data_IF_665673348033
#
_entry.id   IF_665673348033
#
_cell.length_a   1.000
_cell.length_b   1.000
_cell.length_c   1.000
_cell.angle_alpha   90.00
_cell.angle_beta   90.00
_cell.angle_gamma   90.00
#
_symmetry.space_group_name_H-M   'P 1'
#
loop_
_entity.id
_entity.type
_entity.pdbx_description
1 polymer ?
#
# COMPACT_ATOMS: atom_id res chain seq x y z
N UNK A 1 -0.88 12.11 -26.50
CA UNK A 1 -1.07 12.77 -25.65
C UNK A 1 -1.15 13.75 -24.51
N UNK A 2 -1.16 14.96 -24.24
CA UNK A 2 -0.63 15.94 -22.86
C UNK A 2 -1.70 15.82 -21.92
N UNK A 3 -1.19 15.15 -20.63
CA UNK A 3 -2.19 15.04 -19.48
C UNK A 3 -1.50 15.77 -18.60
N UNK A 4 -2.47 16.70 -17.91
CA UNK A 4 -2.09 17.32 -16.33
C UNK A 4 -3.05 17.39 -15.32
N UNK A 5 -2.55 17.11 -14.14
CA UNK A 5 -3.38 17.00 -13.42
C UNK A 5 -2.68 16.75 -11.84
N UNK A 6 -2.85 16.99 -10.62
CA UNK A 6 -2.66 16.41 -9.03
C UNK A 6 -2.61 14.73 -9.02
N UNK A 7 -1.01 14.18 -9.38
CA UNK A 7 -0.96 12.72 -9.09
C UNK A 7 -1.51 12.50 -7.76
N UNK A 8 -2.46 11.38 -7.97
CA UNK A 8 -2.72 10.26 -7.13
C UNK A 8 -2.19 9.00 -7.34
N UNK A 9 -2.74 8.22 -6.10
CA UNK A 9 -2.34 6.60 -6.22
C UNK A 9 -2.58 5.82 -7.19
N UNK A 10 -1.85 5.14 -8.00
CA UNK A 10 -2.01 4.07 -9.38
C UNK A 10 -3.26 3.09 -8.90
N UNK A 11 -4.19 3.21 -9.25
CA UNK A 11 -5.39 1.81 -9.25
C UNK A 11 -4.43 0.83 -10.22
N UNK A 12 -4.44 -0.29 -9.95
CA UNK A 12 -4.39 -1.30 -10.98
C UNK A 12 -5.49 -2.36 -10.74
N UNK A 13 -5.86 -3.37 -11.69
CA UNK A 13 -7.03 -4.48 -11.62
C UNK A 13 -6.41 -5.51 -12.20
N UNK A 14 -6.94 -6.71 -11.53
CA UNK A 14 -6.25 -8.15 -11.46
C UNK A 14 -6.81 -8.63 -12.58
N UNK A 15 -6.16 -8.56 -13.86
CA UNK A 15 -6.13 -9.04 -15.20
C UNK A 15 -4.84 -9.61 -15.54
N UNK A 16 -5.26 -10.75 -16.63
CA UNK A 16 -3.54 -10.90 -17.11
C UNK A 16 -3.52 -10.60 -18.77
N UNK A 17 -2.74 -9.60 -18.63
CA UNK A 17 -1.67 -8.74 -17.67
C UNK A 17 -2.58 -7.92 -16.84
N UNK A 18 -1.97 -7.62 -15.60
CA UNK A 18 -2.12 -6.41 -14.94
C UNK A 18 -2.73 -4.87 -15.45
N UNK A 19 -3.79 -4.69 -14.99
CA UNK A 19 -4.25 -3.45 -16.17
C UNK A 19 -4.09 -2.24 -14.94
N UNK A 20 -3.15 -1.18 -15.42
CA UNK A 20 -2.82 -0.21 -14.48
C UNK A 20 -3.52 1.13 -15.14
N UNK A 21 -3.74 2.29 -14.12
CA UNK A 21 -4.38 3.26 -14.22
C UNK A 21 -3.46 4.52 -13.61
N UNK A 22 -3.24 5.61 -14.60
CA UNK A 22 -2.51 6.40 -14.12
C UNK A 22 -3.60 7.64 -13.78
N UNK A 23 -3.36 8.02 -12.34
CA UNK A 23 -4.51 8.63 -11.59
C UNK A 23 -4.45 10.40 -11.65
N UNK A 24 -5.01 11.05 -12.22
CA UNK A 24 -4.88 12.33 -12.06
C UNK A 24 -5.97 13.14 -11.59
N UNK A 25 -5.55 14.32 -10.74
CA UNK A 25 -6.96 14.61 -10.10
C UNK A 25 -8.14 13.66 -9.80
N UNK A 26 -9.10 13.37 -10.70
CA UNK A 26 -10.47 12.21 -10.54
C UNK A 26 -10.89 11.74 -11.42
N UNK A 27 -9.96 11.77 -12.33
CA UNK A 27 -9.56 10.96 -13.54
C UNK A 27 -8.61 10.11 -14.00
N UNK A 28 -9.19 8.87 -14.19
CA UNK A 28 -8.00 7.39 -14.27
C UNK A 28 -8.09 7.57 -15.91
N UNK A 29 -6.53 6.89 -15.92
CA UNK A 29 -6.22 7.13 -17.65
C UNK A 29 -5.57 5.58 -17.43
N UNK A 30 -6.11 4.79 -18.80
CA UNK A 30 -5.32 3.68 -18.60
C UNK A 30 -3.67 3.74 -19.27
N UNK A 31 -2.99 2.93 -18.36
CA UNK A 31 -1.35 3.02 -18.98
C UNK A 31 -0.70 1.97 -19.76
N UNK A 32 -1.36 0.58 -19.84
CA UNK A 32 -1.08 -0.60 -20.35
C UNK A 32 -0.96 -0.11 -21.60
N UNK A 33 -2.04 0.61 -22.54
CA UNK A 33 -1.56 0.47 -24.09
C UNK A 33 0.09 1.57 -24.40
N UNK A 34 0.50 2.03 -23.06
CA UNK A 34 1.28 3.16 -23.50
C UNK A 34 3.18 2.56 -23.12
N UNK A 35 3.02 1.25 -22.56
CA UNK A 35 3.99 0.58 -21.62
C UNK A 35 4.98 0.21 -23.40
N UNK A 36 6.23 0.43 -23.05
CA UNK A 36 7.41 0.80 -23.91
C UNK A 36 7.13 1.57 -25.14
N UNK A 37 6.64 2.58 -24.79
CA UNK A 37 6.26 3.73 -25.98
C UNK A 37 7.06 5.13 -25.08
N UNK A 38 8.07 6.23 -25.51
CA UNK A 38 8.65 7.32 -24.80
C UNK A 38 7.76 7.89 -24.40
N UNK A 39 7.60 8.32 -22.90
CA UNK A 39 6.94 9.62 -22.53
C UNK A 39 7.56 10.12 -21.50
N UNK A 40 7.12 11.59 -21.74
CA UNK A 40 7.88 12.27 -21.01
C UNK A 40 6.71 12.98 -19.61
N UNK A 41 7.84 13.11 -18.32
CA UNK A 41 7.14 13.57 -17.18
C UNK A 41 7.97 15.40 -17.00
N UNK A 42 6.65 16.33 -16.59
CA UNK A 42 7.36 17.33 -16.57
C UNK A 42 6.38 17.75 -15.12
N UNK A 43 7.64 18.50 -14.18
CA UNK A 43 6.60 18.66 -12.91
C UNK A 43 6.48 20.26 -13.26
N UNK A 44 5.33 20.45 -12.90
CA UNK A 44 4.58 22.00 -12.79
C UNK A 44 5.17 23.10 -11.94
N UNK A 45 5.81 22.41 -10.60
CA UNK A 45 6.05 23.30 -9.85
C UNK A 45 5.16 23.61 -8.54
N UNK A 46 4.10 22.62 -8.55
CA UNK A 46 3.06 23.19 -7.41
C UNK A 46 3.06 21.22 -6.54
N UNK A 47 2.69 21.47 -5.65
CA UNK A 47 2.32 20.37 -4.85
C UNK A 47 1.37 20.68 -3.49
N UNK A 48 0.28 20.14 -4.22
CA UNK A 48 -0.87 19.94 -2.97
C UNK A 48 -1.90 18.91 -1.99
N UNK A 49 -1.75 19.33 -1.07
CA UNK A 49 -2.60 18.18 -0.13
C UNK A 49 -3.41 17.68 -0.59
N UNK A 50 -3.71 15.98 -1.08
CA UNK A 50 -4.37 15.13 -1.43
C UNK A 50 -5.67 15.16 -0.44
N UNK A 51 -5.78 15.94 0.56
CA UNK A 51 -6.75 16.03 1.29
C UNK A 51 -7.45 17.21 1.45
N UNK A 52 -6.94 18.26 1.49
CA UNK A 52 -7.23 19.43 1.97
C UNK A 52 -6.96 20.63 0.90
N UNK A 53 -6.51 20.32 -0.28
CA UNK A 53 -6.23 20.48 -1.69
C UNK A 53 -5.21 22.01 -1.68
N UNK A 54 -4.75 22.00 0.21
CA UNK A 54 -4.02 23.35 0.23
C UNK A 54 -2.19 23.22 -0.49
N UNK A 55 -1.55 24.42 -1.22
CA UNK A 55 -0.73 24.15 -1.52
C UNK A 55 0.60 24.10 -0.53
N UNK A 56 1.67 23.02 -0.40
CA UNK A 56 2.66 23.21 0.25
C UNK A 56 4.26 22.85 -0.65
N UNK A 57 5.28 23.29 0.06
CA UNK A 57 6.31 23.03 -0.46
C UNK A 57 6.85 21.69 -0.58
N UNK A 58 6.17 20.73 0.28
CA UNK A 58 7.05 19.35 0.48
C UNK A 58 5.31 18.53 0.57
N UNK A 59 5.90 17.54 0.12
CA UNK A 59 4.38 15.82 0.40
C UNK A 59 5.14 15.26 1.99
N UNK A 60 3.91 15.06 2.41
CA UNK A 60 3.96 13.88 3.63
C UNK A 60 3.02 12.72 3.64
N UNK A 61 3.66 11.61 4.04
CA UNK A 61 2.37 10.68 3.57
C UNK A 61 1.73 10.26 2.71
N UNK A 62 2.47 9.62 1.31
CA UNK A 62 2.40 9.98 -0.44
C UNK A 62 1.35 11.04 -0.71
N UNK A 63 1.02 12.31 0.04
CA UNK A 63 0.47 13.16 -1.14
C UNK A 63 -0.08 14.94 0.48
N UNK A 64 0.06 14.07 1.54
CA UNK A 64 -0.55 14.86 2.28
C UNK A 64 0.07 16.51 2.61
N UNK A 65 -0.56 17.36 3.33
CA UNK A 65 0.41 18.54 3.80
C UNK A 65 0.56 18.40 5.34
N UNK A 66 1.72 19.07 5.60
CA UNK A 66 2.28 18.48 7.41
C UNK A 66 1.03 18.32 8.11
N UNK A 67 0.31 19.38 8.53
CA UNK A 67 -1.09 19.77 9.34
C UNK A 67 -1.64 18.61 9.18
N UNK A 68 -1.75 17.82 7.91
CA UNK A 68 -2.77 16.32 7.04
C UNK A 68 -2.00 15.55 7.85
N UNK A 69 -0.82 15.46 7.54
CA UNK A 69 0.14 14.49 7.97
C UNK A 69 -0.15 13.78 9.55
N UNK A 70 0.06 14.95 10.30
CA UNK A 70 0.41 14.61 11.81
C UNK A 70 -1.01 14.57 12.10
N UNK A 71 -2.58 15.05 11.53
CA UNK A 71 -3.57 15.57 12.44
C UNK A 71 -4.48 14.50 11.92
N UNK A 72 -4.18 13.70 10.96
CA UNK A 72 -5.58 12.64 10.44
C UNK A 72 -4.86 11.28 10.59
N UNK A 73 -6.60 10.69 11.35
CA UNK A 73 -5.84 8.87 11.50
C UNK A 73 -5.73 8.50 10.96
N UNK A 74 -5.79 8.64 9.76
CA UNK A 74 -5.15 7.71 8.44
C UNK A 74 -4.11 7.59 8.40
N UNK A 75 -3.02 8.82 8.81
CA UNK A 75 -1.62 8.59 8.56
C UNK A 75 -0.78 8.68 10.10
N UNK A 76 -1.41 8.19 11.03
CA UNK A 76 -1.21 7.49 12.88
C UNK A 76 0.11 6.58 12.54
N UNK A 77 1.02 6.37 13.44
CA UNK A 77 2.01 5.58 13.38
C UNK A 77 1.19 3.67 12.72
N UNK A 78 0.09 3.15 13.16
CA UNK A 78 -0.23 2.37 13.01
C UNK A 78 -0.84 1.72 11.38
N UNK A 79 -0.43 2.84 10.82
CA UNK A 79 -0.41 2.61 9.12
C UNK A 79 0.74 2.02 8.51
N UNK A 80 2.26 2.57 9.34
CA UNK A 80 3.02 1.47 9.13
C UNK A 80 3.56 0.87 10.54
N UNK A 81 3.18 0.57 11.34
CA UNK A 81 3.27 -0.25 12.36
C UNK A 81 2.28 -0.63 13.27
N UNK A 82 0.99 -1.41 12.56
CA UNK A 82 -0.01 -2.04 12.89
C UNK A 82 -0.12 -2.83 14.62
N UNK A 83 1.05 -2.84 14.82
CA UNK A 83 0.96 -3.60 16.33
C UNK A 83 1.01 -2.47 17.47
N UNK A 84 1.04 -1.21 17.02
CA UNK A 84 1.35 0.18 17.80
C UNK A 84 -0.52 1.05 17.65
N UNK A 85 -1.41 0.09 17.05
CA UNK A 85 -2.30 0.82 16.65
C UNK A 85 -3.06 1.01 18.29
N UNK A 86 -3.49 2.22 18.44
CA UNK A 86 -4.26 3.34 19.63
C UNK A 86 -5.61 3.77 19.35
N UNK A 87 -5.94 3.84 18.06
CA UNK A 87 -7.71 4.93 17.98
C UNK A 87 -8.28 4.63 18.45
N UNK A 88 -8.44 3.34 19.27
CA UNK A 88 -9.86 2.81 20.25
C UNK A 88 -9.80 4.01 21.96
N UNK A 89 -8.57 4.19 21.40
CA UNK A 89 -8.57 5.35 22.46
C UNK A 89 -8.25 6.85 22.37
N UNK A 90 -8.30 7.19 21.42
CA UNK A 90 -8.38 8.25 20.65
C UNK A 90 -9.20 9.33 21.07
N UNK A 91 -9.55 10.11 20.00
CA UNK A 91 -10.42 11.15 19.94
C UNK A 91 -11.78 10.52 19.43
N UNK A 92 -12.65 11.28 19.23
CA UNK A 92 -13.83 10.98 18.15
C UNK A 92 -13.42 10.44 16.32
N UNK A 93 -12.53 11.43 16.14
CA UNK A 93 -12.18 11.16 14.63
C UNK A 93 -11.08 9.86 14.78
N UNK A 94 -10.64 9.68 15.62
CA UNK A 94 -9.68 8.27 16.11
C UNK A 94 -10.65 7.14 15.84
N UNK A 95 -11.81 7.03 17.09
CA UNK A 95 -12.41 5.87 17.58
C UNK A 95 -13.46 5.80 15.88
N UNK A 96 -13.38 6.64 15.55
CA UNK A 96 -14.48 6.18 14.27
C UNK A 96 -13.68 5.49 12.77
N UNK A 97 -12.36 6.47 12.56
CA UNK A 97 -11.15 5.29 11.75
C UNK A 97 -11.05 4.22 12.72
N UNK A 98 -11.01 3.59 13.88
CA UNK A 98 -10.87 2.70 14.33
C UNK A 98 -12.25 1.43 13.94
N UNK A 99 -13.59 2.15 14.25
CA UNK A 99 -14.43 1.22 13.76
C UNK A 99 -14.53 0.90 12.19
N UNK A 100 -14.22 1.82 11.21
CA UNK A 100 -14.26 1.39 10.01
C UNK A 100 -12.73 1.20 9.42
N UNK A 101 -11.91 1.01 10.08
CA UNK A 101 -10.49 0.71 9.55
C UNK A 101 -9.56 0.04 10.05
N UNK A 102 -9.81 0.17 11.04
CA UNK A 102 -8.82 -1.04 12.51
C UNK A 102 -8.85 -1.75 13.17
N UNK A 103 -10.54 -1.88 13.38
CA UNK A 103 -11.75 -3.04 14.31
C UNK A 103 -12.50 -3.57 13.09
N UNK A 104 -11.77 -4.27 12.19
CA UNK A 104 -12.24 -5.16 10.56
C UNK A 104 -11.66 -6.09 10.64
N UNK A 105 -12.27 -7.25 9.85
CA UNK A 105 -11.03 -8.36 9.11
C UNK A 105 -9.50 -7.59 8.73
N UNK A 106 -8.50 -8.37 9.66
CA UNK A 106 -6.96 -8.37 8.58
C UNK A 106 -6.73 -9.21 8.77
N UNK A 107 -6.23 -9.50 7.43
CA UNK A 107 -5.39 -11.22 6.92
C UNK A 107 -3.69 -10.85 6.98
N UNK A 108 -3.51 -11.80 7.57
CA UNK A 108 -1.79 -11.90 7.42
C UNK A 108 -1.31 -13.07 6.92
N UNK A 109 -0.74 -12.62 5.78
CA UNK A 109 -0.34 -13.76 4.58
C UNK A 109 1.38 -13.79 4.15
N UNK A 110 1.74 -15.13 3.34
CA UNK A 110 2.48 -14.83 2.99
C UNK A 110 3.21 -14.57 1.47
N UNK A 111 3.63 -13.78 1.44
CA UNK A 111 4.11 -13.32 -0.07
C UNK A 111 5.44 -13.39 -0.69
N UNK A 112 5.54 -14.31 -2.07
CA UNK A 112 6.62 -14.51 -2.61
C UNK A 112 7.05 -12.92 -3.86
N UNK A 113 7.59 -12.32 -3.46
CA UNK A 113 8.42 -11.29 -3.82
C UNK A 113 9.73 -11.93 -4.92
N UNK A 114 10.94 -11.51 -4.27
CA UNK A 114 12.22 -11.55 -4.51
C UNK A 114 12.66 -12.96 -3.03
N UNK A 115 11.81 -12.86 -2.25
CA UNK A 115 11.53 -13.79 -1.17
C UNK A 115 10.81 -13.83 -0.70
N UNK A 116 10.26 -14.36 0.59
CA UNK A 116 9.02 -14.50 1.31
C UNK A 116 9.00 -13.31 2.22
N UNK A 117 8.03 -13.22 2.23
CA UNK A 117 7.47 -12.14 3.00
C UNK A 117 6.13 -12.38 4.14
N UNK A 118 6.21 -11.69 5.08
CA UNK A 118 5.09 -11.49 6.10
C UNK A 118 4.35 -10.30 5.52
N UNK A 119 3.04 -10.19 5.36
CA UNK A 119 2.50 -8.84 5.15
C UNK A 119 1.15 -8.96 5.95
N UNK A 120 0.38 -7.53 6.46
CA UNK A 120 -0.67 -7.47 6.18
C UNK A 120 -1.46 -7.09 5.36
N UNK A 121 -3.07 -7.43 5.60
CA UNK A 121 -3.94 -6.33 4.25
C UNK A 121 -5.36 -6.62 5.16
N UNK A 122 -5.80 -5.85 4.81
CA UNK A 122 -8.00 -6.12 4.88
C UNK A 122 -8.22 -6.63 3.50
N UNK A 123 -9.37 -7.60 3.80
CA UNK A 123 -10.04 -8.18 2.83
C UNK A 123 -10.24 -7.80 1.27
N UNK A 124 -10.57 -5.97 1.59
CA UNK A 124 -10.83 -4.78 0.45
C UNK A 124 -9.60 -4.79 -0.25
N UNK A 125 -8.19 -5.35 -0.35
CA UNK A 125 -7.07 -4.66 -0.67
C UNK A 125 -6.29 -6.09 -1.43
N UNK A 126 -7.55 -6.88 -1.42
CA UNK A 126 -6.80 -8.45 -1.58
C UNK A 126 -7.27 -8.38 -3.20
N UNK A 127 -6.42 -8.58 -4.01
CA UNK A 127 -5.53 -8.61 -4.50
C UNK A 127 -4.31 -7.78 -4.91
N UNK A 128 -4.77 -6.41 -4.74
CA UNK A 128 -4.43 -4.86 -5.16
C UNK A 128 -3.09 -4.57 -4.46
N UNK A 129 -2.69 -5.08 -2.71
CA UNK A 129 -2.02 -5.29 -2.02
C UNK A 129 -0.83 -5.71 -2.77
N UNK A 130 -1.55 -7.29 -3.25
CA UNK A 130 0.40 -8.20 -3.98
C UNK A 130 0.51 -7.66 -5.42
N UNK A 131 -0.77 -6.82 -6.14
CA UNK A 131 0.21 -5.95 -6.99
C UNK A 131 0.88 -5.14 -6.54
N UNK A 132 0.19 -4.76 -5.73
CA UNK A 132 1.18 -3.56 -5.74
C UNK A 132 2.68 -3.60 -5.01
N UNK A 133 2.95 -4.97 -4.42
CA UNK A 133 4.23 -5.59 -4.13
C UNK A 133 5.00 -6.59 -5.20
N UNK A 134 4.13 -6.17 -6.35
CA UNK A 134 5.25 -7.39 -7.57
C UNK A 134 5.06 -8.77 -6.88
N UNK A 135 4.46 -9.24 -6.18
CA UNK A 135 4.01 -10.69 -5.61
C UNK A 135 3.61 -11.66 -6.65
N UNK A 136 4.49 -12.57 -6.81
CA UNK A 136 4.34 -14.13 -8.04
C UNK A 136 3.78 -14.83 -7.14
N UNK A 137 3.40 -15.17 -5.89
CA UNK A 137 2.43 -15.78 -5.05
C UNK A 137 2.08 -15.15 -4.01
N UNK A 138 0.99 -15.44 -3.18
CA UNK A 138 1.08 -15.41 -2.05
C UNK A 138 0.03 -16.27 -1.51
N UNK A 139 -0.11 -16.39 0.16
CA UNK A 139 -0.94 -17.35 0.76
C UNK A 139 -1.36 -16.61 1.83
N UNK A 140 -2.43 -16.28 2.59
CA UNK A 140 -2.97 -16.04 3.46
C UNK A 140 -3.03 -17.25 5.08
N UNK A 141 -2.30 -16.64 5.66
CA UNK A 141 -2.00 -17.96 6.86
C UNK A 141 -2.87 -17.46 8.26
N UNK A 142 -3.71 -16.31 8.40
CA UNK A 142 -4.47 -15.79 9.43
C UNK A 142 -5.99 -14.91 9.08
N UNK A 143 -6.46 -14.93 9.76
CA UNK A 143 -7.69 -13.60 9.98
C UNK A 143 -7.95 -13.54 10.98
N UNK A 144 -7.85 -12.27 11.15
CA UNK A 144 -7.77 -11.56 12.68
C UNK A 144 -8.82 -10.54 12.84
N UNK A 145 -9.43 -10.04 13.99
CA UNK A 145 -10.41 -9.55 14.15
C UNK A 145 -10.35 -7.97 13.75
N UNK A 146 -8.46 -7.70 14.33
CA UNK A 146 -8.81 -6.53 14.36
C UNK A 146 -6.86 -5.94 13.84
N UNK A 147 -6.52 -4.80 13.74
CA UNK A 147 -5.57 -4.42 12.83
C UNK A 147 -4.16 -4.70 13.92
N UNK A 148 -4.98 -4.49 15.13
CA UNK A 148 -3.34 -4.63 16.32
C UNK A 148 -2.79 -5.72 16.50
N UNK A 149 -4.07 -7.04 16.57
CA UNK A 149 -3.34 -8.67 16.50
C UNK A 149 -2.88 -8.60 14.96
N UNK A 150 -3.02 -8.55 13.86
CA UNK A 150 -2.40 -8.71 12.83
C UNK A 150 -1.31 -8.26 12.48
N UNK A 151 -0.51 -7.16 13.11
CA UNK A 151 0.95 -6.40 13.56
C UNK A 151 1.57 -7.23 14.45
N UNK A 152 0.69 -7.92 15.59
CA UNK A 152 1.66 -8.18 16.39
C UNK A 152 1.97 -9.50 15.91
N UNK A 153 1.37 -10.33 15.08
CA UNK A 153 1.79 -11.48 14.21
C UNK A 153 2.65 -11.26 13.08
N UNK A 154 2.39 -9.99 12.47
CA UNK A 154 3.53 -9.98 11.47
C UNK A 154 4.65 -9.60 11.97
N UNK A 155 5.04 -9.14 13.10
CA UNK A 155 6.07 -8.61 14.01
C UNK A 155 7.12 -10.02 14.77
N UNK A 156 5.58 -10.73 15.11
CA UNK A 156 6.35 -11.92 15.36
C UNK A 156 6.84 -13.32 14.28
N UNK A 157 6.50 -13.47 13.28
CA UNK A 157 6.64 -13.93 12.25
C UNK A 157 7.80 -13.11 11.07
N UNK A 158 8.24 -11.67 11.12
CA UNK A 158 9.13 -11.47 10.49
C UNK A 158 10.39 -11.82 11.06
N UNK A 159 10.76 -12.19 12.56
CA UNK A 159 12.03 -12.89 13.28
C UNK A 159 12.49 -14.01 11.86
N UNK A 160 11.69 -14.66 11.79
CA UNK A 160 11.67 -16.05 10.75
C UNK A 160 12.10 -15.96 9.24
N UNK A 161 11.90 -14.60 9.09
CA UNK A 161 11.92 -14.35 7.19
C UNK A 161 12.80 -13.09 7.01
N UNK A 162 13.36 -13.02 5.75
CA UNK A 162 14.58 -11.89 5.56
C UNK A 162 13.70 -10.50 5.46
N UNK A 163 14.05 -9.27 5.87
CA UNK A 163 13.60 -8.26 6.22
C UNK A 163 12.88 -7.74 4.94
N UNK A 164 14.15 -7.80 3.95
CA UNK A 164 13.88 -6.66 2.86
C UNK A 164 14.11 -7.47 1.48
N UNK A 165 13.10 -6.86 0.59
CA UNK A 165 12.67 -7.76 -0.50
C UNK A 165 13.87 -6.84 -1.73
N UNK A 166 14.70 -8.40 -2.40
CA UNK A 166 15.50 -7.42 -3.51
C UNK A 166 14.79 -6.93 -4.79
N UNK A 167 14.64 -5.70 -4.89
CA UNK A 167 14.04 -5.04 -5.84
C UNK A 167 14.56 -5.17 -7.11
N UNK A 168 15.91 -5.45 -7.55
CA UNK A 168 16.85 -5.56 -8.30
C UNK A 168 16.13 -7.16 -8.80
N UNK A 169 16.56 -7.83 -8.17
CA UNK A 169 16.19 -9.28 -8.27
C UNK A 169 14.52 -9.40 -8.74
N UNK A 170 13.60 -9.25 -8.28
CA UNK A 170 11.95 -9.14 -8.78
C UNK A 170 12.18 -8.16 -9.81
N UNK A 171 12.61 -7.08 -9.78
CA UNK A 171 12.22 -6.49 -11.44
C UNK A 171 13.01 -7.36 -12.38
N UNK A 172 13.93 -8.05 -12.30
CA UNK A 172 14.68 -8.91 -13.07
C UNK A 172 14.21 -10.55 -13.67
N UNK A 173 12.66 -10.57 -12.36
CA UNK A 173 12.19 -11.81 -12.41
C UNK A 173 13.24 -12.91 -11.87
N UNK A 174 14.40 -12.70 -11.16
CA UNK A 174 15.19 -13.80 -10.46
C UNK A 174 14.68 -14.01 -9.18
N UNK A 175 13.64 -14.88 -9.14
CA UNK A 175 13.00 -15.46 -7.89
C UNK A 175 13.50 -17.23 -7.92
N UNK A 176 13.71 -17.35 -6.88
CA UNK A 176 14.14 -18.64 -6.12
C UNK A 176 12.26 -19.22 -6.14
N UNK A 177 12.01 -20.47 -6.53
CA UNK A 177 10.49 -21.07 -6.71
C UNK A 177 10.59 -21.81 -5.24
N UNK A 178 9.89 -20.84 -4.58
CA UNK A 178 9.40 -21.50 -2.86
C UNK A 178 8.34 -21.94 -2.51
N UNK A 179 7.98 -23.36 -2.04
CA UNK A 179 6.24 -23.70 -1.69
C UNK A 179 6.40 -23.10 -0.66
N UNK A 180 5.37 -22.30 -0.67
CA UNK A 180 4.52 -21.05 0.54
C UNK A 180 3.92 -22.33 1.49
N UNK A 181 3.56 -23.30 1.37
CA UNK A 181 2.66 -24.57 1.94
C UNK A 181 3.30 -25.28 3.19
N UNK A 182 4.41 -25.44 3.09
CA UNK A 182 5.70 -25.87 3.58
C UNK A 182 6.81 -25.48 4.32
N UNK A 183 6.64 -24.31 4.46
CA UNK A 183 7.40 -23.27 5.36
C UNK A 183 7.47 -23.33 7.01
#
# INVERSE_FOLDING_TARGET
MKLLGQLRKMNAEAQNPVTYFLNLDKTSYPLNPHIGKPMGLKWTGTITCIECGRKTRKSYDQGYCFVCSRDLPQNAMCSFRPELCVHEKGNEADREFWRTHCNIDHFVYLSLTSGVKVGITRHTNIPDRWIDQGAIRGLIIARVPERILSGQIEVALAKHFADKTNWRKMLKGEVEEVDLLIL
#
